data_IF_328942901427
#
_entry.id   IF_328942901427
#
_cell.length_a   1.000
_cell.length_b   1.000
_cell.length_c   1.000
_cell.angle_alpha   90.00
_cell.angle_beta   90.00
_cell.angle_gamma   90.00
#
_symmetry.space_group_name_H-M   'P 1'
#
loop_
_entity.id
_entity.type
_entity.pdbx_description
1 polymer ?
#
# COMPACT_ATOMS: atom_id res chain seq x y z
N UNK A 1 11.54 -19.57 15.43
CA UNK A 1 10.80 -18.07 15.55
C UNK A 1 11.02 -17.59 14.38
N UNK A 2 9.60 -17.37 13.62
CA UNK A 2 9.67 -16.90 12.15
C UNK A 2 9.64 -15.15 12.87
N UNK A 3 10.92 -14.67 12.32
CA UNK A 3 10.39 -13.15 12.41
C UNK A 3 9.57 -12.32 11.43
N UNK A 4 8.15 -11.89 12.31
CA UNK A 4 7.39 -10.96 11.56
C UNK A 4 8.50 -10.00 10.75
N UNK A 5 8.18 -10.19 9.78
CA UNK A 5 8.92 -9.11 8.84
C UNK A 5 7.79 -7.67 8.96
N UNK A 6 8.37 -6.59 9.47
CA UNK A 6 7.20 -5.46 9.37
C UNK A 6 6.53 -4.86 8.07
N UNK A 7 5.46 -5.22 7.62
CA UNK A 7 5.58 -4.58 6.15
C UNK A 7 4.89 -3.09 6.82
N UNK A 8 5.56 -2.19 6.44
CA UNK A 8 5.60 -0.91 6.43
C UNK A 8 4.94 0.11 5.22
N UNK A 9 3.92 1.22 5.41
CA UNK A 9 2.74 2.24 4.45
C UNK A 9 3.81 2.86 3.47
N UNK A 10 5.18 2.84 3.93
CA UNK A 10 6.11 3.36 2.62
C UNK A 10 5.92 2.84 1.66
N UNK A 11 6.34 1.30 2.39
CA UNK A 11 6.98 -0.20 1.02
C UNK A 11 5.40 -0.28 0.04
N UNK A 12 4.08 -0.24 0.58
CA UNK A 12 3.10 -0.33 -0.08
C UNK A 12 3.04 0.54 -1.02
N UNK A 13 3.14 2.38 -0.34
CA UNK A 13 2.96 3.35 -1.51
C UNK A 13 4.62 3.42 -2.55
N UNK A 14 5.47 2.69 -2.10
CA UNK A 14 6.57 2.78 -3.17
C UNK A 14 5.77 1.89 -4.50
N UNK A 15 5.41 0.36 -3.57
CA UNK A 15 4.89 -0.45 -4.67
C UNK A 15 3.74 0.19 -5.93
N UNK A 16 2.97 0.86 -5.41
CA UNK A 16 1.64 1.41 -6.31
C UNK A 16 2.35 2.43 -7.03
N UNK A 17 3.21 3.50 -6.43
CA UNK A 17 4.39 4.21 -7.91
C UNK A 17 4.37 3.80 -8.49
N UNK A 18 5.37 2.75 -8.35
CA UNK A 18 6.27 1.86 -9.53
C UNK A 18 5.36 1.16 -10.17
N UNK A 19 4.09 0.92 -9.94
CA UNK A 19 2.83 0.29 -10.78
C UNK A 19 2.08 1.67 -11.58
N UNK A 20 2.61 2.61 -11.23
CA UNK A 20 1.86 4.06 -12.33
C UNK A 20 0.76 4.38 -11.51
N UNK A 21 0.99 4.72 -9.84
CA UNK A 21 0.07 5.12 -9.24
C UNK A 21 -1.33 3.99 -8.83
N UNK A 22 -1.58 2.35 -8.85
CA UNK A 22 -2.59 2.29 -8.64
C UNK A 22 -2.52 0.48 -8.95
N UNK A 23 -2.61 -0.57 -8.42
CA UNK A 23 -2.82 -1.86 -8.33
C UNK A 23 -4.18 -2.62 -7.51
N UNK A 24 -4.21 -3.59 -8.32
CA UNK A 24 -5.52 -4.63 -7.18
C UNK A 24 -4.30 -5.08 -5.71
N UNK A 25 -5.03 -5.08 -4.80
CA UNK A 25 -5.04 -5.76 -3.26
C UNK A 25 -4.51 -7.36 -3.78
N UNK A 26 -4.71 -8.27 -4.67
CA UNK A 26 -3.82 -9.15 -5.06
C UNK A 26 -2.56 -9.35 -5.35
N UNK A 27 -2.20 -8.10 -6.19
CA UNK A 27 -1.08 -7.67 -6.60
C UNK A 27 -0.45 -6.98 -5.66
N UNK A 28 -0.74 -6.58 -4.48
CA UNK A 28 0.00 -6.08 -3.50
C UNK A 28 -0.06 -7.03 -2.29
N UNK A 29 -0.47 -8.33 -2.17
CA UNK A 29 -0.48 -9.41 -1.57
C UNK A 29 0.42 -9.81 -2.39
N UNK A 30 0.73 -10.66 -3.27
CA UNK A 30 1.53 -11.12 -3.93
C UNK A 30 2.94 -10.65 -4.12
N UNK A 31 3.22 -9.04 -4.11
CA UNK A 31 4.65 -8.96 -4.04
C UNK A 31 4.65 -8.54 -2.48
N UNK A 32 4.06 -8.46 -1.32
CA UNK A 32 4.25 -8.11 -0.41
C UNK A 32 4.22 -8.87 0.74
N UNK A 33 3.10 -10.05 0.48
CA UNK A 33 2.51 -10.60 1.68
C UNK A 33 3.68 -12.28 1.26
N UNK A 34 4.08 -12.51 2.72
CA UNK A 34 4.84 -14.09 2.73
C UNK A 34 3.72 -15.24 2.69
N UNK A 35 2.54 -14.41 3.69
CA UNK A 35 1.77 -15.71 4.33
C UNK A 35 0.60 -14.81 4.65
N UNK A 36 -0.38 -16.00 4.89
CA UNK A 36 -1.65 -15.07 5.30
C UNK A 36 -1.86 -13.85 6.43
N UNK A 37 -1.11 -13.91 7.45
CA UNK A 37 -0.86 -13.36 8.49
C UNK A 37 -0.54 -11.15 7.83
N UNK A 38 0.41 -11.76 6.98
CA UNK A 38 0.72 -10.41 6.56
C UNK A 38 -0.15 -9.64 5.70
N UNK A 39 -1.01 -10.52 4.98
CA UNK A 39 -2.44 -10.21 4.10
C UNK A 39 -3.22 -9.09 5.13
N UNK A 40 -3.43 -9.64 6.25
CA UNK A 40 -4.01 -8.96 7.21
C UNK A 40 -3.52 -7.53 7.73
N UNK A 41 -1.85 -7.63 7.93
CA UNK A 41 -1.13 -6.20 8.16
C UNK A 41 -1.68 -5.18 6.88
N UNK A 42 -1.64 -6.13 5.68
CA UNK A 42 -1.74 -5.22 4.02
C UNK A 42 -2.98 -4.21 4.58
N UNK A 43 -3.68 -5.30 5.08
CA UNK A 43 -5.72 -4.77 4.52
C UNK A 43 -5.26 -3.92 5.81
N UNK A 44 -4.72 -3.90 7.23
CA UNK A 44 -4.87 -3.03 8.06
C UNK A 44 -3.96 -2.01 7.50
N UNK A 45 -2.88 -1.88 7.36
CA UNK A 45 -2.31 -0.98 6.51
C UNK A 45 -2.50 -0.17 5.22
N UNK A 46 -4.05 -0.86 4.81
CA UNK A 46 -4.47 -0.30 3.69
C UNK A 46 -5.47 1.01 3.97
N UNK A 47 -6.22 0.11 5.20
CA UNK A 47 -7.33 0.67 5.60
C UNK A 47 -6.78 2.41 6.53
N UNK A 48 -5.79 2.17 7.07
CA UNK A 48 -5.06 3.37 7.52
C UNK A 48 -4.74 4.08 6.78
N UNK A 49 -3.72 3.93 5.57
CA UNK A 49 -3.34 4.44 4.68
C UNK A 49 -4.67 5.53 3.94
N UNK A 50 -5.35 5.08 3.61
CA UNK A 50 -7.02 5.46 2.86
C UNK A 50 -7.63 6.55 4.18
N UNK A 51 -7.66 6.30 5.39
CA UNK A 51 -8.28 7.25 6.36
C UNK A 51 -7.21 8.43 6.16
N UNK A 52 -6.08 8.18 6.22
CA UNK A 52 -5.22 9.65 6.34
C UNK A 52 -5.02 10.04 4.79
N UNK A 53 -5.95 9.79 3.90
CA UNK A 53 -6.14 10.20 2.72
C UNK A 53 -4.93 10.30 1.87
N UNK A 54 -4.25 9.10 1.75
CA UNK A 54 -2.92 9.03 1.04
C UNK A 54 -3.02 8.04 -0.09
N UNK A 55 -4.19 6.89 0.19
CA UNK A 55 -4.53 6.21 -0.77
C UNK A 55 -6.32 6.37 -1.25
N UNK A 56 -7.03 5.89 -2.22
CA UNK A 56 -8.06 5.54 -2.54
C UNK A 56 -8.52 4.01 -2.89
N UNK A 57 -8.86 3.07 -2.23
CA UNK A 57 -9.54 1.80 -2.00
C UNK A 57 -10.72 1.83 -3.18
N UNK A 58 -11.12 1.31 -3.82
CA UNK A 58 -12.01 0.88 -4.96
C UNK A 58 -12.51 -0.40 -5.23
N UNK A 59 -13.22 -1.18 -4.37
CA UNK A 59 -13.27 -2.40 -4.02
C UNK A 59 -11.55 -2.97 -3.97
N UNK A 60 -11.15 -3.61 -4.73
CA UNK A 60 -10.39 -4.27 -5.13
C UNK A 60 -9.12 -3.55 -5.08
N UNK A 61 -9.43 -2.22 -5.97
CA UNK A 61 -8.32 -1.48 -7.10
C UNK A 61 -7.94 -0.48 -5.74
N UNK A 62 -6.78 -0.35 -5.57
CA UNK A 62 -5.80 0.74 -4.58
C UNK A 62 -5.17 1.58 -5.82
N UNK A 63 -5.72 2.76 -4.90
CA UNK A 63 -5.12 3.98 -5.86
C UNK A 63 -3.98 5.30 -5.40
N UNK A 64 -3.14 5.87 -5.28
CA UNK A 64 -2.32 6.11 -4.93
C UNK A 64 -3.16 7.71 -5.08
N UNK A 65 -3.41 8.21 -3.78
CA UNK A 65 -4.11 9.66 -3.59
C UNK A 65 -2.78 10.75 -4.37
N UNK A 66 -3.58 11.61 -5.50
CA UNK A 66 -2.69 12.16 -5.90
C UNK A 66 -2.75 13.99 -4.89
N UNK A 67 -1.89 13.87 -3.99
CA UNK A 67 -1.87 15.29 -3.60
C UNK A 67 -1.07 16.20 -4.08
N UNK A 68 -1.66 17.40 -4.64
CA UNK A 68 -0.97 18.53 -5.12
C UNK A 68 0.47 19.23 -4.93
N UNK A 69 0.74 18.70 -3.61
CA UNK A 69 1.81 19.67 -2.86
C UNK A 69 2.65 18.35 -2.89
N UNK A 70 2.75 17.45 -3.75
CA UNK A 70 4.24 17.06 -4.58
C UNK A 70 5.00 17.72 -5.60
N UNK A 71 4.96 19.15 -5.23
CA UNK A 71 5.81 19.83 -6.12
C UNK A 71 6.55 20.32 -4.79
N UNK A 72 7.99 20.29 -5.06
CA UNK A 72 8.85 20.88 -4.15
C UNK A 72 9.39 19.64 -3.60
N UNK A 73 10.61 19.13 -3.22
CA UNK A 73 12.22 19.39 -3.90
C UNK A 73 12.96 18.51 -4.08
N UNK A 74 13.61 18.79 -4.99
CA UNK A 74 15.28 18.13 -5.26
C UNK A 74 16.03 18.88 -3.82
#
# INVERSE_FOLDING_TARGET
MTEMVPIYEHTIHRFLFKNGGSALKMEIYKALSEDDSSRKTIDEKLRMMERFGLVIIDGEKVKVKKNIQQKSGF
#
